data_IF_939514600221
#
_entry.id   IF_939514600221
#
_cell.length_a   1.000
_cell.length_b   1.000
_cell.length_c   1.000
_cell.angle_alpha   90.00
_cell.angle_beta   90.00
_cell.angle_gamma   90.00
#
_symmetry.space_group_name_H-M   'P 1'
#
loop_
_entity.id
_entity.type
_entity.pdbx_description
1 polymer ?
#
# COMPACT_ATOMS: atom_id res chain seq x y z
N UNK A 1 3.71 12.93 -26.37
CA UNK A 1 3.40 13.95 -24.98
C UNK A 1 3.61 15.48 -24.71
N UNK A 2 5.20 15.37 -24.85
CA UNK A 2 5.93 16.34 -24.22
C UNK A 2 5.38 17.69 -25.03
N UNK A 3 4.48 17.68 -26.33
CA UNK A 3 3.92 19.13 -27.02
C UNK A 3 2.79 19.30 -26.26
N UNK A 4 1.96 18.06 -25.55
CA UNK A 4 0.95 19.05 -24.97
C UNK A 4 1.23 19.38 -23.23
N UNK A 5 2.54 18.60 -22.76
CA UNK A 5 3.27 19.81 -22.01
C UNK A 5 3.41 20.99 -22.01
N UNK A 6 3.95 21.23 -22.88
CA UNK A 6 4.35 22.37 -23.54
C UNK A 6 3.12 23.53 -23.58
N UNK A 7 2.26 22.94 -24.36
CA UNK A 7 0.65 23.45 -24.64
C UNK A 7 0.33 24.03 -23.15
N UNK A 8 0.19 23.04 -22.89
CA UNK A 8 -0.92 23.28 -21.49
C UNK A 8 -0.17 23.31 -19.94
N UNK A 9 1.14 24.20 -20.48
CA UNK A 9 2.11 24.47 -18.83
C UNK A 9 1.62 23.83 -17.84
N UNK A 10 2.09 22.10 -18.33
CA UNK A 10 2.15 20.96 -17.66
C UNK A 10 3.66 20.84 -16.79
N UNK A 11 4.58 21.97 -17.26
CA UNK A 11 5.64 22.05 -16.46
C UNK A 11 5.57 21.89 -15.06
N UNK A 12 4.60 22.04 -14.32
CA UNK A 12 4.47 22.17 -13.29
C UNK A 12 3.79 20.71 -12.29
N UNK A 13 3.47 20.25 -13.43
CA UNK A 13 3.62 18.78 -13.71
C UNK A 13 4.50 17.53 -13.46
N UNK A 14 5.55 18.36 -13.22
CA UNK A 14 7.09 17.46 -13.43
C UNK A 14 7.04 16.60 -12.07
N UNK A 15 6.04 17.01 -10.90
CA UNK A 15 6.66 16.02 -9.97
C UNK A 15 5.51 15.00 -9.60
N UNK A 16 4.42 15.00 -10.63
CA UNK A 16 3.20 14.45 -10.99
C UNK A 16 3.52 13.07 -11.75
N UNK A 17 4.13 13.86 -13.18
CA UNK A 17 4.90 12.70 -13.94
C UNK A 17 6.15 13.01 -14.20
N UNK A 18 6.86 12.04 -14.31
CA UNK A 18 8.41 12.02 -14.40
C UNK A 18 8.70 12.54 -16.02
N UNK A 19 8.80 12.79 -16.54
CA UNK A 19 9.30 13.28 -18.15
C UNK A 19 10.42 12.56 -18.83
N UNK A 20 11.01 11.90 -17.51
CA UNK A 20 12.44 11.92 -17.76
C UNK A 20 11.98 10.23 -18.59
N UNK A 21 11.49 9.66 -18.62
CA UNK A 21 11.13 8.33 -19.64
C UNK A 21 10.72 9.12 -21.15
N UNK A 22 10.55 9.93 -21.30
CA UNK A 22 10.49 10.86 -21.95
C UNK A 22 11.51 11.94 -22.70
N UNK A 23 12.95 11.70 -22.55
CA UNK A 23 13.83 12.74 -21.91
C UNK A 23 14.97 11.73 -22.60
N UNK A 24 15.15 10.42 -22.79
CA UNK A 24 16.05 9.50 -23.34
C UNK A 24 15.10 8.97 -25.01
N UNK A 25 14.58 10.14 -25.62
CA UNK A 25 14.81 9.62 -26.77
C UNK A 25 16.21 10.41 -27.64
N UNK A 26 16.27 9.52 -28.50
CA UNK A 26 17.65 10.15 -30.23
C UNK A 26 17.21 11.51 -30.55
N UNK A 27 17.60 12.46 -29.71
CA UNK A 27 17.20 13.85 -30.68
C UNK A 27 18.18 13.77 -32.19
N UNK A 28 19.07 13.31 -32.28
CA UNK A 28 19.58 13.27 -33.45
C UNK A 28 18.85 12.33 -34.71
N UNK A 29 18.33 11.29 -34.35
CA UNK A 29 17.34 10.65 -34.93
C UNK A 29 16.16 10.96 -35.10
N UNK A 30 15.41 11.87 -33.90
CA UNK A 30 14.00 12.93 -34.15
C UNK A 30 14.62 14.02 -35.25
N UNK A 31 15.43 14.59 -35.18
CA UNK A 31 15.93 15.71 -35.91
C UNK A 31 16.43 15.30 -37.83
N UNK A 32 16.33 14.12 -37.88
CA UNK A 32 16.94 13.10 -39.14
C UNK A 32 15.94 12.46 -39.64
N UNK A 33 14.37 12.45 -39.22
CA UNK A 33 13.15 12.42 -39.02
C UNK A 33 12.55 13.84 -39.39
N UNK A 34 12.83 14.26 -40.02
CA UNK A 34 12.43 16.05 -40.08
C UNK A 34 10.99 15.59 -40.25
N UNK A 35 10.38 14.81 -40.64
CA UNK A 35 8.22 15.24 -40.79
C UNK A 35 8.18 15.10 -39.53
N UNK A 36 8.45 14.00 -38.87
CA UNK A 36 8.16 14.04 -36.91
C UNK A 36 8.07 15.07 -36.47
N UNK A 37 9.55 15.51 -36.33
CA UNK A 37 10.21 17.00 -35.54
C UNK A 37 9.39 17.87 -35.87
N UNK A 38 9.21 18.37 -37.47
CA UNK A 38 8.52 19.47 -37.49
C UNK A 38 7.47 19.84 -37.49
N UNK A 39 6.81 18.77 -37.65
CA UNK A 39 5.27 18.01 -36.87
C UNK A 39 4.98 18.45 -35.73
N UNK A 40 6.13 18.48 -34.66
CA UNK A 40 5.89 18.16 -33.03
C UNK A 40 6.24 20.09 -32.21
N UNK A 41 6.36 20.70 -33.65
CA UNK A 41 6.05 22.54 -33.11
C UNK A 41 6.82 22.53 -31.43
N UNK A 42 7.96 21.52 -31.24
CA UNK A 42 8.16 22.21 -29.78
C UNK A 42 8.92 23.24 -30.16
N UNK A 43 8.68 24.67 -29.13
CA UNK A 43 9.55 26.05 -29.03
C UNK A 43 10.50 25.53 -28.00
N UNK A 44 12.21 25.80 -28.39
CA UNK A 44 12.67 25.75 -27.31
C UNK A 44 12.73 27.21 -26.11
N UNK A 45 12.21 28.17 -26.42
CA UNK A 45 11.85 28.93 -25.85
C UNK A 45 10.32 29.22 -25.70
N UNK A 46 9.63 29.30 -24.88
CA UNK A 46 8.17 30.13 -24.71
C UNK A 46 8.53 31.51 -24.64
N UNK A 47 7.31 32.06 -24.79
CA UNK A 47 6.85 34.04 -24.51
C UNK A 47 6.39 33.77 -23.27
N UNK A 48 7.22 35.02 -22.14
CA UNK A 48 6.91 35.19 -20.88
C UNK A 48 4.88 35.68 -21.26
N UNK A 49 4.43 35.78 -22.28
CA UNK A 49 2.92 35.60 -22.30
C UNK A 49 2.16 34.07 -22.50
N UNK A 50 3.01 33.75 -23.43
CA UNK A 50 2.72 32.30 -23.72
C UNK A 50 2.68 31.29 -21.74
N UNK A 51 3.43 31.59 -20.80
CA UNK A 51 3.24 31.49 -19.93
C UNK A 51 2.56 31.63 -18.89
N UNK A 52 1.77 32.85 -19.25
CA UNK A 52 0.85 33.26 -18.29
C UNK A 52 -0.45 32.81 -19.11
N UNK A 53 -0.59 31.92 -19.82
CA UNK A 53 -2.24 31.76 -20.81
C UNK A 53 -2.46 30.81 -19.27
N UNK A 54 -4.06 30.94 -18.98
CA UNK A 54 -4.44 30.58 -18.12
C UNK A 54 -5.73 29.76 -18.87
N UNK A 55 -5.93 28.36 -18.70
CA UNK A 55 -6.14 27.36 -19.20
C UNK A 55 -7.67 26.80 -18.49
N UNK A 56 -8.71 26.39 -18.98
CA UNK A 56 -10.13 25.87 -17.93
C UNK A 56 -9.95 24.75 -17.69
N UNK A 57 -10.20 24.09 -16.52
CA UNK A 57 -10.83 23.10 -15.90
C UNK A 57 -10.54 21.79 -17.26
N UNK A 58 -11.69 22.26 -18.05
CA UNK A 58 -11.89 21.43 -19.12
C UNK A 58 -10.86 21.42 -20.02
N UNK A 59 -10.33 21.96 -20.28
CA UNK A 59 -9.14 22.20 -21.11
C UNK A 59 -7.89 21.21 -20.63
N UNK A 60 -7.50 21.79 -19.13
CA UNK A 60 -6.74 20.98 -18.54
C UNK A 60 -6.92 19.56 -18.77
N UNK A 61 -8.17 18.75 -18.07
CA UNK A 61 -8.52 17.63 -18.14
C UNK A 61 -8.24 17.01 -19.57
N UNK A 62 -8.74 17.65 -20.59
CA UNK A 62 -8.63 17.15 -21.86
C UNK A 62 -6.89 17.08 -22.32
N UNK A 63 -6.36 17.50 -21.82
CA UNK A 63 -4.89 17.20 -21.89
C UNK A 63 -4.01 16.64 -21.29
N UNK A 64 -4.47 16.03 -19.82
CA UNK A 64 -4.33 15.27 -19.05
C UNK A 64 -4.99 13.79 -19.13
N UNK A 65 -5.87 13.62 -19.83
CA UNK A 65 -6.52 12.31 -20.72
C UNK A 65 -5.81 11.82 -21.98
N UNK A 66 -5.42 13.35 -22.81
CA UNK A 66 -4.54 12.53 -23.86
C UNK A 66 -3.36 12.51 -23.66
N UNK A 67 -2.94 12.89 -22.68
CA UNK A 67 -1.21 12.30 -22.20
C UNK A 67 -1.60 10.86 -21.48
N UNK A 68 -2.39 10.54 -20.63
CA UNK A 68 -2.84 9.38 -20.09
C UNK A 68 -2.68 8.38 -20.82
N UNK A 69 -3.69 8.74 -22.05
CA UNK A 69 -3.89 7.45 -23.01
C UNK A 69 -2.47 7.24 -23.72
N UNK A 70 -2.02 8.47 -24.21
CA UNK A 70 -0.25 7.97 -24.73
C UNK A 70 0.49 7.35 -24.38
N UNK A 71 0.70 8.00 -22.94
CA UNK A 71 1.37 7.29 -21.75
C UNK A 71 0.95 5.63 -22.31
N UNK A 72 -0.04 5.07 -22.12
CA UNK A 72 -0.51 3.54 -21.96
C UNK A 72 -0.04 3.11 -23.05
N UNK A 73 -0.70 3.82 -24.68
CA UNK A 73 -0.37 3.15 -26.05
C UNK A 73 1.14 3.10 -26.03
N UNK A 74 2.34 3.86 -25.42
CA UNK A 74 3.73 4.01 -25.47
C UNK A 74 4.13 2.75 -24.37
N UNK A 75 3.88 2.67 -23.38
CA UNK A 75 4.05 1.47 -22.85
C UNK A 75 3.32 -0.09 -23.61
N UNK A 76 2.10 0.21 -24.02
CA UNK A 76 1.60 -1.01 -25.21
C UNK A 76 3.12 -1.14 -25.98
N UNK A 77 2.82 -0.23 -26.88
CA UNK A 77 4.36 -0.42 -28.10
C UNK A 77 5.63 -0.40 -27.50
N UNK A 78 6.18 -0.39 -26.44
CA UNK A 78 7.60 -1.36 -25.67
C UNK A 78 7.08 -2.67 -25.41
N UNK A 79 5.68 -2.73 -24.13
CA UNK A 79 5.40 -4.45 -24.44
C UNK A 79 5.40 -5.12 -25.93
N UNK A 80 4.75 -4.54 -26.79
CA UNK A 80 4.92 -5.57 -28.16
C UNK A 80 6.17 -5.60 -28.67
N UNK A 81 7.14 -4.36 -28.43
CA UNK A 81 8.22 -4.63 -28.88
C UNK A 81 8.88 -5.61 -28.20
N UNK A 82 8.79 -6.03 -27.11
CA UNK A 82 9.75 -7.20 -25.98
C UNK A 82 8.92 -8.56 -26.55
N UNK A 83 7.56 -8.64 -26.70
CA UNK A 83 6.86 -9.80 -26.91
C UNK A 83 7.12 -10.17 -29.10
N UNK A 84 7.60 -9.27 -29.56
CA UNK A 84 7.84 -10.13 -30.73
C UNK A 84 9.40 -10.18 -30.70
N UNK A 85 9.78 -9.94 -29.89
CA UNK A 85 11.40 -10.60 -29.87
C UNK A 85 12.41 -9.78 -30.99
N UNK A 86 12.05 -8.27 -30.41
CA UNK A 86 12.91 -7.31 -31.28
C UNK A 86 13.94 -6.80 -30.48
N UNK A 87 14.18 -7.06 -29.51
CA UNK A 87 14.65 -6.79 -28.37
C UNK A 87 16.71 -8.03 -27.75
N UNK A 88 17.45 -6.91 -27.67
CA UNK A 88 18.44 -7.77 -27.53
C UNK A 88 19.27 -6.67 -25.96
N UNK A 89 18.21 -6.33 -25.66
CA UNK A 89 18.47 -5.87 -23.85
C UNK A 89 17.51 -5.80 -22.68
N UNK A 90 18.76 -5.93 -21.86
CA UNK A 90 18.13 -6.45 -20.24
C UNK A 90 17.53 -4.92 -19.85
N UNK A 91 16.61 -5.23 -19.02
CA UNK A 91 15.35 -4.36 -18.23
C UNK A 91 14.00 -3.60 -18.88
N UNK A 92 13.42 -4.33 -19.66
CA UNK A 92 12.66 -3.96 -20.62
C UNK A 92 11.38 -3.52 -19.96
N UNK A 93 11.21 -4.51 -18.64
CA UNK A 93 10.25 -4.56 -18.23
C UNK A 93 10.18 -3.57 -17.59
N UNK A 94 10.53 -3.25 -16.80
CA UNK A 94 10.92 -2.23 -15.25
C UNK A 94 11.08 -0.66 -16.32
N UNK A 95 11.00 -0.32 -17.75
CA UNK A 95 10.97 0.49 -18.40
C UNK A 95 9.49 0.96 -18.91
N UNK A 96 8.93 -0.69 -19.59
CA UNK A 96 7.32 -0.69 -19.83
C UNK A 96 6.81 -0.48 -18.80
N UNK A 97 6.91 -0.61 -17.49
CA UNK A 97 5.68 -0.57 -16.29
C UNK A 97 6.34 0.89 -15.86
N UNK A 98 6.96 1.81 -16.21
CA UNK A 98 6.90 3.05 -15.49
C UNK A 98 6.06 3.83 -16.56
N UNK A 99 6.05 3.43 -17.49
CA UNK A 99 4.57 4.21 -18.89
C UNK A 99 3.31 3.79 -17.86
N UNK A 100 3.36 2.52 -17.77
CA UNK A 100 1.89 2.33 -17.37
C UNK A 100 1.96 3.58 -16.12
N UNK A 101 2.64 3.34 -15.00
CA UNK A 101 2.77 3.85 -13.65
C UNK A 101 2.73 5.46 -13.63
N UNK A 102 3.14 6.42 -14.47
CA UNK A 102 3.40 7.49 -14.98
C UNK A 102 1.62 7.95 -15.44
N UNK A 103 1.22 6.87 -16.27
CA UNK A 103 -0.16 7.41 -16.96
C UNK A 103 -0.95 7.12 -15.55
N UNK A 104 -1.17 6.12 -15.05
CA UNK A 104 -1.45 5.38 -13.65
C UNK A 104 -1.44 6.79 -12.21
N UNK A 105 -0.32 7.61 -12.13
CA UNK A 105 -0.28 8.69 -11.16
C UNK A 105 -1.45 10.12 -12.16
N UNK A 106 -1.33 9.98 -13.44
CA UNK A 106 -2.51 11.16 -13.75
C UNK A 106 -3.82 10.84 -13.79
N UNK A 107 -3.91 9.58 -14.02
CA UNK A 107 -5.65 9.04 -13.58
C UNK A 107 -5.97 7.59 -12.70
N UNK A 108 -5.43 7.66 -11.36
CA UNK A 108 -5.65 6.69 -10.68
C UNK A 108 -7.55 5.89 -10.61
N UNK A 109 -8.14 6.37 -11.40
CA UNK A 109 -9.40 5.83 -11.17
C UNK A 109 -9.94 5.07 -12.62
N UNK A 110 -8.91 4.92 -13.18
CA UNK A 110 -9.65 4.50 -14.84
C UNK A 110 -8.68 2.95 -14.18
N UNK A 111 -8.92 1.76 -14.77
CA UNK A 111 -8.94 0.48 -14.32
C UNK A 111 -7.71 0.12 -15.22
N UNK A 112 -7.64 0.89 -16.86
CA UNK A 112 -7.05 0.02 -18.08
C UNK A 112 -5.54 -0.31 -17.85
N UNK A 113 -4.59 0.85 -17.11
CA UNK A 113 -3.26 1.17 -16.87
C UNK A 113 -2.79 -0.03 -15.76
N UNK A 114 -3.74 -0.50 -14.90
CA UNK A 114 -4.08 -1.29 -14.02
C UNK A 114 -3.62 -3.05 -14.84
N UNK A 115 -4.98 -3.04 -15.78
CA UNK A 115 -5.00 -4.24 -16.76
C UNK A 115 -3.69 -4.28 -17.21
N UNK A 116 -2.88 -3.22 -17.78
CA UNK A 116 -1.30 -3.56 -18.42
C UNK A 116 -0.44 -3.81 -17.99
N UNK A 117 -0.48 -3.49 -16.44
CA UNK A 117 0.40 -4.08 -15.49
C UNK A 117 0.50 -5.27 -15.22
N UNK A 118 -0.94 -6.21 -15.35
CA UNK A 118 -1.22 -7.03 -15.25
C UNK A 118 -0.67 -8.26 -15.66
N UNK A 119 -0.97 -7.31 -17.24
CA UNK A 119 -0.54 -8.06 -18.12
C UNK A 119 1.20 -8.46 -18.29
N UNK A 120 1.86 -7.57 -17.89
CA UNK A 120 3.16 -7.44 -18.08
C UNK A 120 4.23 -7.97 -16.71
N UNK A 121 3.55 -8.25 -16.15
CA UNK A 121 3.64 -9.05 -14.90
C UNK A 121 3.49 -10.52 -14.20
N UNK A 122 2.32 -11.05 -15.67
CA UNK A 122 1.89 -12.44 -15.69
C UNK A 122 3.46 -13.54 -15.54
N UNK A 123 3.35 -14.19 -14.56
CA UNK A 123 4.50 -15.19 -14.01
C UNK A 123 4.91 -14.81 -12.68
N UNK A 124 4.64 -13.39 -12.89
CA UNK A 124 5.68 -12.91 -11.28
C UNK A 124 4.79 -13.29 -10.03
N UNK A 125 5.78 -13.56 -8.72
CA UNK A 125 5.65 -13.51 -7.92
C UNK A 125 4.39 -14.71 -7.72
N UNK A 126 4.05 -15.98 -8.71
CA UNK A 126 3.35 -17.05 -8.54
C UNK A 126 2.02 -16.80 -9.19
N UNK A 127 1.98 -15.55 -9.96
CA UNK A 127 0.52 -14.31 -10.71
C UNK A 127 0.25 -13.76 -9.64
N UNK A 128 0.87 -13.42 -8.18
CA UNK A 128 0.06 -12.51 -7.03
C UNK A 128 0.10 -11.23 -7.96
N UNK A 129 1.29 -10.52 -8.75
CA UNK A 129 1.61 -9.01 -8.92
C UNK A 129 -0.13 -8.93 -10.05
N UNK A 130 0.39 -9.87 -10.72
CA UNK A 130 -0.63 -9.80 -12.04
C UNK A 130 -2.22 -10.09 -11.18
N UNK A 131 -2.40 -10.75 -10.45
CA UNK A 131 -4.31 -10.60 -9.42
C UNK A 131 -3.72 -9.45 -9.14
N UNK A 132 -3.16 -8.82 -8.48
CA UNK A 132 -3.00 -7.53 -7.62
C UNK A 132 -3.78 -6.58 -8.45
N UNK A 133 -3.08 -5.92 -9.66
CA UNK A 133 -3.03 -5.41 -10.93
C UNK A 133 -4.57 -5.75 -11.22
N UNK A 134 -5.02 -6.76 -11.38
CA UNK A 134 -6.49 -7.19 -12.74
C UNK A 134 -7.39 -6.76 -11.59
N UNK A 135 -7.64 -7.33 -10.67
CA UNK A 135 -8.25 -6.94 -9.68
C UNK A 135 -8.62 -5.67 -9.01
N UNK A 136 -7.21 -4.76 -8.59
CA UNK A 136 -7.03 -3.19 -8.72
C UNK A 136 -8.17 -2.73 -9.90
N UNK A 137 -7.78 -2.90 -11.17
CA UNK A 137 -8.44 -2.75 -12.25
C UNK A 137 -10.47 -3.22 -12.30
N UNK A 138 -10.95 -4.01 -11.61
CA UNK A 138 -12.08 -4.41 -11.50
C UNK A 138 -12.64 -3.73 -10.14
N UNK A 139 -11.59 -3.54 -9.05
CA UNK A 139 -12.52 -2.34 -8.26
C UNK A 139 -12.05 -0.80 -8.48
N UNK A 140 -11.20 -0.45 -8.84
CA UNK A 140 -11.12 1.25 -8.93
C UNK A 140 -12.58 1.96 -9.34
N UNK A 141 -12.42 3.17 -9.32
CA UNK A 141 -14.04 3.92 -9.35
C UNK A 141 -14.69 3.76 -10.99
N UNK A 142 -13.75 3.70 -12.07
CA UNK A 142 -13.89 3.47 -13.41
C UNK A 142 -13.19 2.03 -13.87
N UNK A 143 -13.71 1.33 -13.81
CA UNK A 143 -13.30 -0.25 -13.79
C UNK A 143 -13.00 -0.60 -14.89
N UNK A 144 -12.43 -1.48 -15.40
CA UNK A 144 -12.14 -2.07 -16.82
C UNK A 144 -12.39 -3.61 -17.03
N UNK A 145 -13.42 -3.82 -17.19
CA UNK A 145 -14.32 -5.13 -17.17
C UNK A 145 -13.30 -6.24 -18.60
N UNK A 146 -12.53 -5.82 -19.10
CA UNK A 146 -11.44 -6.93 -19.75
C UNK A 146 -10.33 -7.17 -18.87
N UNK A 147 -10.63 -7.07 -17.63
CA UNK A 147 -9.78 -7.69 -16.97
C UNK A 147 -10.23 -9.54 -16.15
N UNK A 148 -11.43 -9.18 -16.06
CA UNK A 148 -12.26 -10.46 -15.82
C UNK A 148 -11.89 -11.67 -16.99
N UNK A 149 -11.60 -11.88 -17.63
CA UNK A 149 -11.45 -12.53 -18.37
C UNK A 149 -9.93 -13.15 -18.06
N UNK A 150 -9.08 -12.21 -17.77
CA UNK A 150 -7.77 -12.54 -17.72
C UNK A 150 -7.33 -13.51 -16.20
N UNK A 151 -7.92 -12.77 -15.04
CA UNK A 151 -7.70 -13.22 -13.50
C UNK A 151 -8.62 -14.68 -14.14
N UNK A 152 -9.45 -14.47 -14.29
CA UNK A 152 -10.64 -15.82 -14.47
C UNK A 152 -9.63 -16.97 -15.48
N UNK A 153 -8.65 -16.98 -15.91
CA UNK A 153 -7.65 -17.47 -17.03
C UNK A 153 -6.48 -17.96 -15.75
N UNK A 154 -6.18 -17.31 -14.80
CA UNK A 154 -4.88 -17.29 -13.91
C UNK A 154 -5.57 -18.37 -13.14
N UNK A 155 -6.46 -18.30 -12.67
CA UNK A 155 -7.45 -18.85 -11.40
C UNK A 155 -7.90 -20.57 -11.76
N UNK A 156 -8.61 -20.09 -13.35
CA UNK A 156 -8.58 -21.70 -13.82
C UNK A 156 -7.42 -22.47 -14.14
N UNK A 157 -5.84 -22.14 -13.91
CA UNK A 157 -4.87 -22.52 -13.91
C UNK A 157 -4.17 -23.00 -12.65
N UNK A 158 -4.65 -22.13 -11.64
CA UNK A 158 -4.43 -22.66 -10.46
C UNK A 158 -5.13 -23.25 -9.85
N UNK A 159 -6.42 -23.76 -9.87
CA UNK A 159 -6.95 -24.73 -9.73
C UNK A 159 -6.40 -26.34 -10.59
N UNK A 160 -6.23 -26.49 -11.39
CA UNK A 160 -5.61 -27.05 -12.04
C UNK A 160 -4.62 -27.64 -11.95
N UNK A 161 -3.25 -26.73 -11.43
CA UNK A 161 -2.54 -26.97 -10.61
C UNK A 161 -2.37 -27.75 -9.12
N UNK A 162 -3.52 -27.14 -8.65
CA UNK A 162 -4.06 -28.06 -6.99
C UNK A 162 -4.51 -29.36 -7.54
N UNK A 163 -5.40 -29.18 -8.30
CA UNK A 163 -5.92 -30.69 -8.72
C UNK A 163 -5.37 -31.83 -9.00
N UNK A 164 -3.56 -31.11 -9.26
CA UNK A 164 -2.63 -32.37 -9.97
C UNK A 164 -1.60 -32.62 -8.94
N UNK A 165 -1.84 -32.30 -8.10
CA UNK A 165 -1.49 -32.76 -6.86
C UNK A 165 0.45 -31.97 -6.75
N UNK A 166 0.24 -30.67 -7.44
CA UNK A 166 1.47 -29.79 -7.38
C UNK A 166 2.84 -30.24 -8.63
N UNK A 167 3.17 -29.73 -9.38
CA UNK A 167 4.09 -30.10 -9.93
C UNK A 167 5.28 -30.53 -9.34
N UNK A 168 5.75 -32.23 -9.45
CA UNK A 168 6.28 -32.39 -8.54
C UNK A 168 8.21 -32.69 -8.73
N UNK A 169 8.58 -31.38 -9.61
CA UNK A 169 10.09 -31.18 -9.62
C UNK A 169 10.56 -29.77 -9.26
N UNK A 170 10.69 -29.71 -7.55
CA UNK A 170 10.66 -28.07 -7.42
C UNK A 170 11.06 -28.19 -6.20
N UNK A 171 12.38 -27.22 -5.81
CA UNK A 171 13.17 -27.80 -4.54
C UNK A 171 11.89 -26.86 -3.46
N UNK A 172 12.37 -27.45 -2.81
CA UNK A 172 11.59 -28.13 -1.26
C UNK A 172 11.07 -26.70 -0.89
N UNK A 173 12.10 -25.25 -0.47
CA UNK A 173 11.55 -24.03 0.11
C UNK A 173 10.31 -23.48 -0.87
N UNK A 174 11.15 -23.17 -2.43
CA UNK A 174 10.00 -22.88 -3.24
C UNK A 174 8.97 -23.63 -3.07
N UNK A 175 8.72 -24.96 -3.08
CA UNK A 175 7.19 -25.38 -3.33
C UNK A 175 6.46 -24.85 -1.75
N UNK A 176 6.99 -24.73 -0.88
CA UNK A 176 6.29 -24.39 0.56
C UNK A 176 5.26 -23.11 -0.54
N UNK A 177 5.93 -22.08 -0.71
CA UNK A 177 5.45 -20.44 -1.26
C UNK A 177 4.68 -20.66 -2.18
N UNK A 178 4.81 -21.44 -3.44
CA UNK A 178 4.13 -21.57 -4.13
C UNK A 178 3.13 -22.39 -4.02
N UNK A 179 2.98 -23.42 -2.96
CA UNK A 179 1.46 -24.10 -2.67
C UNK A 179 0.94 -23.10 -1.85
N UNK A 180 1.61 -22.33 -0.44
CA UNK A 180 0.44 -21.43 0.27
C UNK A 180 0.04 -20.54 -0.82
N UNK A 181 0.79 -19.81 -1.99
CA UNK A 181 0.10 -19.23 -3.02
C UNK A 181 -0.54 -19.83 -3.57
N UNK A 182 -0.67 -20.89 -4.40
CA UNK A 182 -1.88 -21.66 -4.99
C UNK A 182 -3.01 -21.58 -4.29
N UNK A 183 -3.30 -21.91 -2.67
CA UNK A 183 -4.10 -21.98 -2.06
C UNK A 183 -4.60 -20.59 -1.63
N UNK A 184 -3.60 -19.38 -1.35
CA UNK A 184 -4.16 -18.70 -1.73
C UNK A 184 -5.03 -17.85 -2.18
N UNK A 185 -4.41 -18.12 -3.54
CA UNK A 185 -5.19 -17.51 -4.75
C UNK A 185 -6.64 -18.45 -4.96
N UNK A 186 -6.71 -19.81 -4.53
CA UNK A 186 -8.18 -19.85 -4.13
C UNK A 186 -8.76 -19.62 -3.43
N UNK A 187 -8.77 -19.21 -2.15
CA UNK A 187 -8.80 -18.22 -1.47
C UNK A 187 -9.41 -17.04 -1.80
N UNK A 188 -9.19 -16.14 -2.95
CA UNK A 188 -9.30 -15.14 -3.55
C UNK A 188 -10.57 -15.49 -4.49
N UNK A 189 -10.08 -16.28 -5.17
CA UNK A 189 -11.14 -16.82 -6.31
C UNK A 189 -12.86 -17.10 -6.01
N UNK A 190 -12.65 -17.07 -4.18
CA UNK A 190 -14.09 -17.97 -3.80
C UNK A 190 -14.58 -16.44 -3.78
N UNK A 191 -13.38 -15.68 -2.28
CA UNK A 191 -13.90 -14.68 -2.14
C UNK A 191 -14.63 -13.23 -2.79
N UNK A 192 -13.33 -13.30 -4.13
CA UNK A 192 -13.98 -12.36 -5.27
C UNK A 192 -15.18 -12.59 -5.45
N UNK A 193 -15.45 -13.13 -6.17
CA UNK A 193 -16.41 -14.10 -6.99
C UNK A 193 -17.39 -14.68 -6.12
N UNK A 194 -17.74 -14.47 -4.65
CA UNK A 194 -18.72 -14.68 -4.01
C UNK A 194 -18.93 -16.40 -4.24
N UNK A 195 -18.11 -17.45 -4.66
CA UNK A 195 -18.28 -18.72 -4.48
C UNK A 195 -18.61 -19.31 -3.49
N UNK A 196 -19.48 -20.43 -3.98
CA UNK A 196 -19.85 -21.13 -2.80
C UNK A 196 -19.11 -22.59 -2.84
N UNK A 197 -18.06 -23.04 -2.34
CA UNK A 197 -17.56 -24.10 -2.26
C UNK A 197 -17.56 -25.01 -0.98
N UNK A 198 -17.47 -26.23 -0.53
CA UNK A 198 -17.26 -27.01 0.37
C UNK A 198 -15.85 -26.62 1.07
N UNK A 199 -15.87 -26.82 2.43
CA UNK A 199 -14.71 -26.67 3.51
C UNK A 199 -13.90 -25.38 3.38
N UNK A 200 -14.79 -25.07 2.79
CA UNK A 200 -13.76 -23.33 2.48
C UNK A 200 -13.62 -22.80 3.76
N UNK A 201 -13.76 -22.87 4.93
CA UNK A 201 -13.38 -22.68 6.19
C UNK A 201 -11.77 -23.31 6.49
N UNK A 202 -11.83 -24.80 6.35
CA UNK A 202 -10.88 -25.43 6.28
C UNK A 202 -10.22 -25.10 5.47
N UNK A 203 -9.71 -24.56 4.58
CA UNK A 203 -9.03 -23.96 3.17
C UNK A 203 -8.41 -22.93 3.90
N UNK A 204 -9.56 -22.14 4.50
CA UNK A 204 -8.63 -20.82 4.96
C UNK A 204 -8.00 -20.70 5.97
N UNK A 205 -8.29 -21.85 6.49
CA UNK A 205 -7.32 -22.31 8.00
C UNK A 205 -5.78 -22.97 7.73
N UNK A 206 -6.01 -23.83 6.16
CA UNK A 206 -4.59 -24.10 5.94
C UNK A 206 -3.80 -23.66 5.13
N UNK A 207 -4.25 -22.10 4.84
CA UNK A 207 -3.77 -21.03 3.92
C UNK A 207 -3.19 -20.17 5.60
N UNK A 208 -4.04 -19.89 6.59
CA UNK A 208 -2.76 -18.98 7.73
C UNK A 208 -1.89 -20.16 8.55
N UNK A 209 -1.97 -21.61 8.59
CA UNK A 209 -0.66 -22.22 9.07
C UNK A 209 0.10 -22.29 7.60
N UNK A 210 -0.01 -22.19 6.62
CA UNK A 210 0.57 -21.98 5.41
C UNK A 210 1.10 -20.70 5.26
N UNK A 211 0.95 -19.39 5.53
CA UNK A 211 1.40 -18.38 5.82
C UNK A 211 2.48 -18.15 6.80
N UNK A 212 1.93 -18.29 7.97
CA UNK A 212 2.99 -18.41 9.17
C UNK A 212 3.98 -18.97 9.03
N UNK A 213 3.98 -20.08 8.28
CA UNK A 213 5.39 -21.18 7.95
C UNK A 213 6.11 -20.42 6.81
N UNK A 214 5.50 -19.60 5.73
CA UNK A 214 6.21 -18.68 4.73
C UNK A 214 7.02 -17.80 5.35
N UNK A 215 6.27 -17.25 6.31
CA UNK A 215 6.15 -15.68 7.47
C UNK A 215 7.72 -16.35 8.13
N UNK A 216 7.95 -17.49 8.92
CA UNK A 216 8.91 -18.42 9.63
C UNK A 216 10.27 -18.21 8.46
N UNK A 217 9.87 -18.63 7.61
CA UNK A 217 10.59 -19.61 6.85
C UNK A 217 11.64 -18.09 5.70
N UNK A 218 10.97 -16.83 6.42
CA UNK A 218 11.78 -15.75 5.64
C UNK A 218 13.54 -15.75 5.91
N UNK A 219 14.26 -16.45 4.98
CA UNK A 219 15.47 -16.87 5.07
C UNK A 219 15.96 -16.82 3.94
N UNK A 220 17.34 -15.92 3.56
CA UNK A 220 18.11 -15.38 2.74
C UNK A 220 18.25 -16.75 1.86
N UNK A 221 18.07 -16.73 0.25
CA UNK A 221 19.20 -17.20 -0.44
C UNK A 221 19.26 -15.84 -1.29
N UNK A 222 20.83 -15.55 -1.47
CA UNK A 222 21.31 -14.41 -2.45
C UNK A 222 20.58 -13.06 -2.20
N UNK A 223 20.57 -12.26 -0.78
CA UNK A 223 20.23 -11.34 -0.51
C UNK A 223 18.59 -10.82 -1.24
N UNK A 224 17.74 -12.21 -1.26
CA UNK A 224 16.72 -11.64 -1.34
C UNK A 224 15.31 -13.03 -0.47
N UNK A 225 14.62 -12.04 -0.41
CA UNK A 225 13.46 -12.38 0.61
C UNK A 225 12.40 -13.56 0.07
N UNK A 226 12.21 -14.38 -0.04
CA UNK A 226 10.63 -15.57 -0.43
C UNK A 226 9.48 -14.34 -0.20
N UNK A 227 9.20 -13.52 0.97
CA UNK A 227 8.45 -12.93 1.60
C UNK A 227 8.67 -11.77 1.63
N UNK A 228 8.58 -10.67 0.68
CA UNK A 228 8.96 -9.14 0.47
C UNK A 228 7.78 -8.49 1.17
N UNK A 229 8.33 -7.52 1.79
CA UNK A 229 7.34 -6.51 2.19
C UNK A 229 6.14 -6.39 0.81
N UNK A 230 6.25 -5.99 -0.60
CA UNK A 230 5.77 -5.50 -1.39
C UNK A 230 4.86 -6.97 -1.32
N UNK A 231 5.53 -8.30 -1.36
CA UNK A 231 4.69 -9.57 -1.66
C UNK A 231 3.93 -9.53 -0.56
N UNK A 232 3.71 -9.17 0.84
CA UNK A 232 2.45 -9.15 2.05
C UNK A 232 2.10 -7.87 1.59
N UNK A 233 2.06 -7.02 1.23
CA UNK A 233 1.56 -5.53 0.92
C UNK A 233 0.17 -6.24 -0.41
N UNK A 234 0.64 -6.90 -1.53
CA UNK A 234 0.16 -7.29 -2.19
C UNK A 234 -1.45 -8.30 -1.89
N UNK A 235 -0.74 -9.43 -1.11
CA UNK A 235 -1.59 -9.69 -0.55
C UNK A 235 -2.82 -9.07 0.07
N UNK A 236 -2.43 -8.40 1.54
CA UNK A 236 -3.29 -7.57 2.24
C UNK A 236 -4.18 -6.86 1.47
N UNK A 237 -3.57 -6.34 -0.08
CA UNK A 237 -4.42 -5.22 -0.89
C UNK A 237 -5.20 -6.03 -1.48
N UNK A 238 -5.08 -7.33 -1.63
CA UNK A 238 -6.16 -8.51 -2.82
C UNK A 238 -7.16 -8.51 -1.76
N UNK A 239 -7.01 -8.81 -0.61
CA UNK A 239 -8.21 -9.06 0.50
C UNK A 239 -8.86 -7.78 0.59
N UNK A 240 -8.69 -6.57 0.80
CA UNK A 240 -8.85 -5.46 0.11
C UNK A 240 -10.51 -5.11 -0.64
N UNK A 241 -9.49 -5.69 -1.41
CA UNK A 241 -10.46 -6.04 -3.27
C UNK A 241 -11.27 -6.38 -3.25
N UNK A 242 -11.13 -8.17 -2.39
CA UNK A 242 -12.52 -9.09 -1.98
C UNK A 242 -13.34 -8.11 -0.71
N UNK A 243 -12.92 -8.00 -0.38
CA UNK A 243 -14.27 -6.97 0.70
C UNK A 243 -14.88 -6.07 0.49
N UNK A 244 -13.94 -5.58 -0.58
CA UNK A 244 -15.00 -3.97 -1.33
C UNK A 244 -15.84 -5.03 -2.61
N UNK A 245 -15.69 -6.04 -2.61
CA UNK A 245 -16.76 -6.59 -4.02
C UNK A 245 -17.63 -7.34 -3.09
N UNK A 246 -17.39 -7.76 -1.93
CA UNK A 246 -18.62 -8.30 -0.97
C UNK A 246 -19.31 -7.76 -0.03
N UNK A 247 -18.93 -6.68 -0.07
CA UNK A 247 -19.70 -4.95 0.08
C UNK A 247 -20.61 -4.99 -0.84
N UNK A 248 -19.87 -4.70 -2.40
CA UNK A 248 -21.10 -4.33 -3.10
C UNK A 248 -22.06 -5.38 -3.98
N UNK A 249 -21.78 -6.49 -3.13
CA UNK A 249 -22.68 -7.52 -3.22
C UNK A 249 -23.60 -8.16 -2.08
N UNK A 250 -23.23 -7.41 -1.44
CA UNK A 250 -24.05 -7.32 0.01
C UNK A 250 -23.78 -8.81 0.85
N UNK A 251 -22.69 -8.91 -0.03
CA UNK A 251 -22.57 -10.88 0.71
C UNK A 251 -22.45 -11.12 2.33
N UNK A 252 -22.65 -12.46 3.13
CA UNK A 252 -22.79 -12.72 4.47
C UNK A 252 -20.92 -13.12 4.41
N UNK A 253 -20.64 -13.48 3.25
CA UNK A 253 -19.18 -14.29 3.25
C UNK A 253 -18.27 -12.51 3.72
N UNK A 254 -18.74 -11.61 3.99
CA UNK A 254 -17.99 -10.60 4.36
C UNK A 254 -17.46 -10.66 6.09
N UNK A 255 -18.39 -11.40 6.95
CA UNK A 255 -17.87 -11.59 8.17
C UNK A 255 -16.81 -12.69 8.21
N UNK A 256 -16.78 -14.04 7.42
CA UNK A 256 -15.81 -14.57 7.18
C UNK A 256 -14.84 -14.24 6.67
N UNK A 257 -14.49 -13.16 5.43
CA UNK A 257 -13.23 -12.58 5.23
C UNK A 257 -12.82 -11.61 6.77
N UNK A 258 -13.43 -10.91 7.18
CA UNK A 258 -12.87 -9.69 8.05
C UNK A 258 -12.34 -11.43 9.60
N UNK A 259 -12.80 -12.16 9.75
CA UNK A 259 -12.40 -13.19 10.66
C UNK A 259 -10.86 -13.97 9.93
N UNK A 260 -10.99 -13.98 8.89
CA UNK A 260 -9.66 -14.59 7.67
C UNK A 260 -8.55 -13.34 7.86
N UNK A 261 -9.12 -12.21 7.68
CA UNK A 261 -7.82 -10.97 7.93
C UNK A 261 -7.76 -10.43 9.26
N UNK A 262 -8.18 -11.04 10.08
CA UNK A 262 -7.81 -10.88 11.39
C UNK A 262 -6.79 -11.92 12.02
N UNK A 263 -7.35 -12.77 11.55
CA UNK A 263 -6.16 -13.98 11.71
C UNK A 263 -5.07 -13.71 11.02
N UNK A 264 -5.04 -13.26 9.50
CA UNK A 264 -3.83 -12.90 8.93
C UNK A 264 -2.80 -12.31 9.66
N UNK A 265 -3.52 -10.74 9.89
CA UNK A 265 -2.59 -9.98 10.35
C UNK A 265 -2.02 -9.95 11.74
N UNK A 266 -2.41 -11.21 12.46
CA UNK A 266 -2.68 -11.44 13.88
C UNK A 266 -1.09 -12.27 13.82
N UNK A 267 -1.17 -13.24 12.80
CA UNK A 267 0.41 -14.07 12.38
C UNK A 267 1.34 -12.75 12.07
N UNK A 268 1.17 -11.66 11.33
CA UNK A 268 1.71 -10.53 10.98
C UNK A 268 2.68 -10.21 12.26
N UNK A 269 1.47 -9.67 13.24
CA UNK A 269 1.93 -9.24 14.51
C UNK A 269 3.13 -9.95 15.68
N UNK A 270 2.65 -11.01 15.54
CA UNK A 270 3.40 -12.21 16.11
C UNK A 270 4.54 -12.43 15.33
N UNK A 271 4.87 -12.56 14.31
CA UNK A 271 6.14 -12.62 13.76
C UNK A 271 7.04 -11.05 13.84
N UNK A 272 6.10 -10.04 13.85
CA UNK A 272 7.28 -9.12 14.11
C UNK A 272 7.55 -8.82 15.43
N UNK A 273 6.77 -9.31 16.03
CA UNK A 273 6.77 -9.53 17.92
C UNK A 273 8.05 -10.22 18.22
N UNK A 274 8.17 -11.83 17.78
CA UNK A 274 9.08 -12.44 17.75
C UNK A 274 10.58 -12.13 16.93
N UNK A 275 10.53 -11.61 15.41
CA UNK A 275 11.71 -10.98 15.12
C UNK A 275 12.37 -9.82 16.14
N UNK A 276 11.32 -9.10 16.60
CA UNK A 276 11.88 -7.92 18.16
C UNK A 276 12.57 -8.54 19.17
N UNK A 277 11.48 -9.58 19.71
CA UNK A 277 12.50 -10.28 20.73
C UNK A 277 13.57 -11.00 20.39
N UNK A 278 13.55 -11.72 18.98
CA UNK A 278 15.32 -12.40 18.30
C UNK A 278 16.34 -10.94 18.89
N UNK A 279 16.00 -9.96 18.30
CA UNK A 279 16.96 -9.04 18.01
C UNK A 279 17.33 -8.61 19.42
N UNK A 280 16.52 -8.19 20.07
CA UNK A 280 16.64 -7.91 21.42
C UNK A 280 17.78 -8.89 22.18
N UNK A 281 17.25 -10.15 21.94
CA UNK A 281 17.87 -11.40 22.69
C UNK A 281 19.17 -11.36 22.10
N UNK A 282 19.52 -11.33 20.66
CA UNK A 282 20.85 -11.53 20.18
C UNK A 282 21.99 -9.62 20.55
N UNK A 283 21.19 -9.06 20.39
CA UNK A 283 22.01 -7.54 21.27
C UNK A 283 22.08 -7.48 22.62
N UNK A 284 21.62 -8.20 23.48
CA UNK A 284 21.77 -7.94 25.15
C UNK A 284 23.16 -7.68 25.39
N UNK A 285 24.30 -8.41 24.63
CA UNK A 285 25.61 -7.59 25.53
C UNK A 285 25.64 -6.63 24.74
N UNK A 286 25.36 -5.79 23.25
CA UNK A 286 25.52 -4.32 23.35
C UNK A 286 24.47 -3.43 24.30
N UNK A 287 23.61 -3.80 24.61
CA UNK A 287 22.33 -3.35 25.47
C UNK A 287 22.78 -3.03 26.69
N UNK A 288 23.40 -3.99 26.99
CA UNK A 288 24.36 -4.05 28.64
C UNK A 288 25.21 -3.35 28.59
N UNK A 289 26.27 -2.76 27.35
CA UNK A 289 27.09 -1.99 27.45
C UNK A 289 26.86 -0.09 27.20
N UNK A 290 25.62 -0.44 26.43
CA UNK A 290 25.24 0.91 26.06
C UNK A 290 24.57 1.02 27.66
N UNK A 291 23.30 1.17 28.02
CA UNK A 291 22.98 1.10 29.27
C UNK A 291 23.91 1.12 30.43
N UNK A 292 25.39 0.86 30.58
CA UNK A 292 26.57 0.90 31.72
C UNK A 292 27.20 2.31 31.59
N UNK A 293 27.17 2.56 29.74
CA UNK A 293 27.78 3.76 29.69
C UNK A 293 26.97 4.96 29.68
N UNK A 294 25.71 4.61 30.00
CA UNK A 294 24.59 5.61 29.47
C UNK A 294 24.26 6.29 30.90
N UNK A 295 24.31 4.93 32.31
CA UNK A 295 24.23 5.28 33.57
C UNK A 295 25.86 5.60 34.07
N UNK A 296 26.59 5.84 33.64
CA UNK A 296 27.81 6.60 34.19
C UNK A 296 27.97 8.04 33.38
N UNK A 297 27.23 8.04 32.43
CA UNK A 297 27.29 9.58 31.80
C UNK A 297 26.27 10.46 32.84
N UNK A 298 25.08 9.63 32.95
CA UNK A 298 23.87 10.31 33.86
C UNK A 298 24.37 10.92 35.30
N UNK A 299 24.88 9.46 35.93
CA UNK A 299 26.16 9.63 37.28
C UNK A 299 26.81 11.07 37.77
N UNK A 300 27.72 10.86 36.29
CA UNK A 300 28.67 12.13 35.79
C UNK A 300 27.65 13.64 35.62
N UNK A 301 26.94 13.67 35.29
CA UNK A 301 26.39 14.91 35.16
C UNK A 301 25.06 14.81 36.84
N UNK A 302 24.57 14.27 37.13
CA UNK A 302 23.88 14.63 38.54
C UNK A 302 25.16 15.17 39.65
N UNK A 303 26.37 14.51 39.93
CA UNK A 303 27.20 14.83 40.34
C UNK A 303 28.03 16.61 40.00
N UNK A 304 27.77 16.84 38.98
CA UNK A 304 28.45 17.85 38.09
C UNK A 304 27.29 18.66 38.40
N UNK A 305 25.68 18.69 38.44
CA UNK A 305 24.79 19.07 38.56
C UNK A 305 25.28 19.43 40.65
N UNK A 306 24.95 18.38 41.00
CA UNK A 306 25.45 18.43 42.68
C UNK A 306 26.28 19.10 43.21
N UNK A 307 27.47 19.42 42.50
CA UNK A 307 28.86 20.04 42.97
C UNK A 307 28.38 21.65 42.34
N UNK A 308 27.92 21.78 41.25
CA UNK A 308 27.84 23.36 41.27
C UNK A 308 26.56 23.95 41.79
N UNK A 309 25.54 23.52 42.16
CA UNK A 309 24.96 23.68 43.45
C UNK A 309 25.54 24.05 44.96
N UNK A 310 26.48 23.12 45.00
CA UNK A 310 27.26 22.91 46.51
C UNK A 310 28.10 24.18 46.26
N UNK A 311 28.42 24.39 45.52
CA UNK A 311 29.70 25.87 45.20
C UNK A 311 28.86 26.70 45.23
N UNK A 312 27.56 26.91 44.80
CA UNK A 312 26.43 28.08 45.00
C UNK A 312 26.36 28.28 46.41
N UNK A 313 26.35 27.34 47.29
CA UNK A 313 25.54 27.54 48.74
C UNK A 313 26.55 28.00 49.14
N UNK A 314 27.84 27.00 49.31
CA UNK A 314 29.18 27.72 50.23
C UNK A 314 30.08 28.97 49.81
N UNK A 315 29.10 29.66 48.61
CA UNK A 315 29.80 31.00 48.86
C UNK A 315 31.04 30.94 47.99
N UNK A 316 31.40 30.03 47.10
CA UNK A 316 32.64 30.32 46.60
C UNK A 316 32.71 30.31 45.13
N UNK A 317 31.65 30.31 44.33
CA UNK A 317 30.83 30.94 43.02
C UNK A 317 29.90 32.19 43.14
N UNK A 318 30.72 32.98 44.32
CA UNK A 318 29.98 34.43 44.36
C UNK A 318 30.97 35.48 43.23
N UNK A 319 30.79 35.31 42.38
CA UNK A 319 31.62 36.06 40.77
C UNK A 319 31.84 34.97 39.56
N UNK A 320 31.21 36.09 38.50
CA UNK A 320 31.29 35.48 37.10
C UNK A 320 29.88 34.40 37.11
N UNK A 321 28.61 34.47 36.95
CA UNK A 321 27.99 34.89 36.03
C UNK A 321 26.50 35.67 35.81
N UNK A 322 27.07 37.06 34.94
CA UNK A 322 25.73 38.18 35.51
C UNK A 322 24.60 37.57 34.42
N UNK A 323 23.75 37.79 34.86
CA UNK A 323 22.40 38.03 34.19
C UNK A 323 22.17 38.06 32.84
N UNK A 324 22.03 36.76 31.97
CA UNK A 324 20.64 36.76 31.25
C UNK A 324 20.36 35.48 30.44
N UNK A 325 19.11 35.79 30.26
CA UNK A 325 18.40 34.53 29.29
C UNK A 325 17.05 33.55 29.61
N UNK A 326 15.83 33.79 29.98
CA UNK A 326 15.14 33.04 29.18
C UNK A 326 15.41 31.76 28.70
N UNK A 327 15.28 30.72 29.47
CA UNK A 327 14.54 29.23 28.69
C UNK A 327 13.58 28.55 30.06
N UNK A 328 12.53 28.17 29.85
CA UNK A 328 10.92 27.69 29.32
C UNK A 328 11.84 26.40 28.86
N UNK A 329 11.60 25.03 30.20
CA UNK A 329 11.40 23.87 29.77
C UNK A 329 10.68 23.24 31.29
N UNK A 330 9.27 23.14 31.89
CA UNK A 330 8.37 22.25 31.30
C UNK A 330 8.58 21.31 30.98
N UNK A 331 8.86 20.98 32.31
CA UNK A 331 8.40 18.98 32.71
C UNK A 331 7.94 18.93 33.74
N UNK A 332 6.63 18.97 33.96
CA UNK A 332 5.56 18.64 35.07
C UNK A 332 5.80 17.24 35.41
N UNK A 333 6.72 16.73 36.45
CA UNK A 333 6.60 15.48 37.00
C UNK A 333 5.25 15.49 38.04
N UNK A 334 4.12 15.03 37.29
CA UNK A 334 3.39 14.89 38.43
C UNK A 334 2.89 12.80 38.91
N UNK A 335 3.25 12.77 39.89
CA UNK A 335 3.65 11.50 41.06
C UNK A 335 2.75 11.48 41.71
N UNK A 336 1.59 11.10 41.96
CA UNK A 336 1.63 10.48 43.46
C UNK A 336 -0.16 11.10 43.62
N UNK A 337 -1.37 9.95 43.48
CA UNK A 337 -2.14 9.48 44.15
C UNK A 337 -2.30 10.58 45.45
N UNK A 338 -4.10 10.91 45.95
CA UNK A 338 -4.32 10.85 46.94
C UNK A 338 -6.28 10.19 46.76
N UNK A 339 -6.54 9.13 47.53
CA UNK A 339 -7.63 8.65 47.82
C UNK A 339 -8.22 9.82 48.84
N UNK A 340 -9.71 9.98 48.65
CA UNK A 340 -10.79 10.32 49.81
C UNK A 340 -12.17 10.52 49.24
N UNK A 341 -13.14 9.57 49.78
CA UNK A 341 -14.30 9.31 50.16
C UNK A 341 -15.14 10.51 50.57
N UNK A 342 -16.72 10.76 50.07
CA UNK A 342 -17.92 10.53 50.53
C UNK A 342 -18.70 11.29 49.23
N UNK A 343 -20.13 10.59 49.07
CA UNK A 343 -21.07 10.12 49.62
C UNK A 343 -21.73 11.67 49.92
N UNK A 344 -23.15 11.85 49.02
CA UNK A 344 -24.48 11.45 49.40
C UNK A 344 -25.73 12.50 48.46
N UNK A 345 -26.47 11.38 48.22
CA UNK A 345 -27.59 12.08 47.91
C UNK A 345 -27.64 12.64 46.69
N UNK A 346 -29.32 12.36 46.01
CA UNK A 346 -30.64 12.12 46.44
C UNK A 346 -31.44 11.76 45.36
N UNK A 347 -32.37 10.81 45.79
CA UNK A 347 -33.41 10.33 45.24
C UNK A 347 -34.08 11.04 44.76
N UNK A 348 -35.03 10.50 43.30
CA UNK A 348 -36.81 10.34 43.31
C UNK A 348 -36.79 9.61 41.40
N UNK A 349 -38.26 8.93 42.25
CA UNK A 349 -38.84 7.93 41.49
C UNK A 349 -39.77 8.93 40.72
N UNK A 350 -40.51 8.21 39.32
CA UNK A 350 -41.59 7.89 39.41
C UNK A 350 -41.83 7.66 37.83
N UNK A 351 -42.21 6.66 37.20
CA UNK A 351 -42.61 5.60 36.11
C UNK A 351 -44.31 5.09 36.75
N UNK A 352 -45.32 5.68 36.32
CA UNK A 352 -46.57 4.98 36.16
C UNK A 352 -47.41 6.09 35.28
N UNK A 353 -48.34 5.70 34.23
CA UNK A 353 -48.94 4.63 33.72
C UNK A 353 -50.16 5.16 32.59
N UNK A 354 -50.40 4.19 31.57
CA UNK A 354 -51.12 3.78 31.08
C UNK A 354 -52.42 5.01 30.90
N UNK A 355 -53.07 5.39 29.19
CA UNK A 355 -54.27 5.45 28.94
C UNK A 355 -54.89 5.25 27.70
N UNK A 356 -55.40 4.45 27.15
CA UNK A 356 -56.08 3.79 25.68
C UNK A 356 -57.26 5.11 25.08
N UNK A 357 -57.71 4.50 23.80
CA UNK A 357 -58.63 4.75 22.71
C UNK A 357 -58.62 5.99 21.81
N UNK A 358 -58.63 5.89 20.66
CA UNK A 358 -59.93 4.85 20.15
C UNK A 358 -59.57 4.98 18.44
N UNK A 359 -60.32 4.25 17.88
CA UNK A 359 -61.17 3.93 16.45
C UNK A 359 -60.21 3.93 15.00
N UNK A 360 -60.33 3.74 13.65
CA UNK A 360 -61.36 2.80 13.77
C UNK A 360 -61.42 2.42 11.95
N UNK A 361 -61.35 1.06 11.95
CA UNK A 361 -62.13 1.15 10.16
C UNK A 361 -61.08 0.73 9.10
N UNK A 362 -60.84 -0.20 8.64
CA UNK A 362 -61.83 -1.18 7.67
C UNK A 362 -61.44 -1.18 6.51
N UNK A 363 -60.56 -1.84 5.16
CA UNK A 363 -61.03 -2.43 3.99
C UNK A 363 -60.09 -2.63 3.52
N UNK A 364 -59.21 -3.87 2.79
CA UNK A 364 -59.73 -4.37 1.56
C UNK A 364 -60.17 -4.49 0.43
N UNK A 365 -58.83 -4.43 -0.25
CA UNK A 365 -58.78 -4.91 -1.89
C UNK A 365 -57.72 -4.61 -2.77
N UNK A 366 -56.60 -5.50 -2.90
CA UNK A 366 -56.72 -6.30 -3.98
C UNK A 366 -56.78 -5.09 -5.45
N UNK A 367 -55.80 -5.33 -6.29
CA UNK A 367 -55.86 -5.68 -7.21
C UNK A 367 -54.38 -5.33 -7.94
#
# INVERSE_FOLDING_TARGET
VLRLGQIFNLDRLRYVVSYELLENYDDELLVRESSCYENLNLKEERSEEEKKVIYTKQEISFALESVHALLTSLGDLHRYYCEFGLDGLSNVKEVTASYYWEAFKLNTKVGITQNQLGTLYNGRNYNLDSVYHYLYSLCCPIPFECSEPNVSRIFQKNIRYLESNGGADVEEEDYAVREFMAKFLLVVDVFFYDKSVSDFTSLCHSVLIDFKNVLGARRLVDDEYYMTDEFIFKIVSILFFCMYRLQLNSSEKIYSLNAFMVALCSELLEYCTMAVEKYVVENVREDKKFRELYTAMYQRYDDEVRRSRQMVKDGTAGGIFTKDQKSSSGVEEGNGSEDHSNKENDERKSQASSGKQGGGLKKKHAR
#
